data_IF_902318502698
#
_entry.id   IF_902318502698
#
_cell.length_a   1.000
_cell.length_b   1.000
_cell.length_c   1.000
_cell.angle_alpha   90.00
_cell.angle_beta   90.00
_cell.angle_gamma   90.00
#
_symmetry.space_group_name_H-M   'P 1'
#
loop_
_entity.id
_entity.type
_entity.pdbx_description
1 polymer ?
#
# COMPACT_ATOMS: atom_id res chain seq x y z
N UNK A 1 7.22 6.10 25.90
CA UNK A 1 7.64 4.95 25.53
C UNK A 1 7.17 5.44 23.85
N UNK A 2 7.90 5.17 22.87
CA UNK A 2 7.49 5.91 21.71
C UNK A 2 7.07 5.01 21.01
N UNK A 3 6.04 5.90 20.50
CA UNK A 3 4.72 4.80 19.32
C UNK A 3 5.56 4.06 18.14
N UNK A 4 5.59 3.20 17.92
CA UNK A 4 6.24 2.77 16.77
C UNK A 4 5.40 3.05 15.65
N UNK A 5 6.01 4.06 14.90
CA UNK A 5 5.41 4.35 13.40
C UNK A 5 5.14 3.68 12.97
N UNK A 6 4.39 3.65 11.83
CA UNK A 6 3.32 2.47 11.05
C UNK A 6 4.26 2.61 9.71
N UNK A 7 4.62 1.99 8.74
CA UNK A 7 5.17 2.05 7.54
C UNK A 7 4.26 1.99 6.67
N UNK A 8 4.34 3.61 6.32
CA UNK A 8 3.48 3.80 4.85
C UNK A 8 3.50 2.94 3.49
N UNK A 9 2.64 2.69 3.08
CA UNK A 9 2.97 1.73 1.73
C UNK A 9 1.73 2.47 0.41
N UNK A 10 2.62 2.69 -0.60
CA UNK A 10 1.76 3.02 -1.58
C UNK A 10 2.05 1.42 -2.88
N UNK A 11 1.23 0.95 -3.36
CA UNK A 11 0.70 -0.05 -3.76
C UNK A 11 1.20 0.73 -5.54
N UNK A 12 1.68 -0.15 -6.31
CA UNK A 12 2.13 0.10 -8.06
C UNK A 12 1.62 -1.05 -8.88
N UNK A 13 0.84 -1.06 -9.44
CA UNK A 13 0.77 -2.62 -10.17
C UNK A 13 -0.49 -2.23 -11.56
N UNK A 14 -0.10 -2.57 -12.93
CA UNK A 14 -0.98 -2.40 -13.97
C UNK A 14 -2.29 -3.09 -13.75
N UNK A 15 -1.72 -4.21 -12.91
CA UNK A 15 -3.21 -4.73 -12.53
C UNK A 15 -4.06 -4.70 -11.58
N UNK A 16 -5.69 -4.54 -11.40
CA UNK A 16 -6.57 -4.37 -10.18
C UNK A 16 -6.78 -5.32 -9.24
N UNK A 17 -6.85 -6.75 -9.95
CA UNK A 17 -6.58 -8.01 -9.00
C UNK A 17 -5.30 -7.87 -8.18
N UNK A 18 -4.34 -7.71 -8.70
CA UNK A 18 -2.74 -8.01 -7.91
C UNK A 18 -2.84 -6.37 -7.08
N UNK A 19 -3.60 -5.39 -7.11
CA UNK A 19 -3.32 -4.68 -6.25
C UNK A 19 -4.34 -4.52 -4.40
N UNK A 20 -5.38 -5.19 -5.26
CA UNK A 20 -6.59 -5.26 -4.10
C UNK A 20 -6.27 -6.47 -3.28
N UNK A 21 -5.45 -8.15 -3.87
CA UNK A 21 -5.01 -8.87 -2.88
C UNK A 21 -3.54 -8.87 -2.55
N UNK A 22 -2.65 -7.79 -2.84
CA UNK A 22 -1.91 -7.18 -1.95
C UNK A 22 -1.98 -6.29 -0.39
N UNK A 23 -3.17 -5.47 -1.09
CA UNK A 23 -4.14 -4.59 -0.19
C UNK A 23 -4.31 -5.76 0.84
N UNK A 24 -5.19 -6.69 0.47
CA UNK A 24 -6.27 -7.18 1.20
C UNK A 24 -5.35 -8.39 2.81
N UNK A 25 -3.74 -8.68 2.13
CA UNK A 25 -3.01 -9.44 2.45
C UNK A 25 -2.15 -8.18 3.63
N UNK A 26 -2.39 -7.08 2.87
CA UNK A 26 -1.52 -6.27 4.46
C UNK A 26 -2.48 -5.37 5.25
N UNK A 27 -3.66 -5.76 5.28
CA UNK A 27 -4.56 -4.82 6.14
C UNK A 27 -4.46 -5.81 7.23
N UNK A 28 -3.95 -6.70 7.50
CA UNK A 28 -4.20 -7.56 8.65
C UNK A 28 -2.65 -7.35 9.77
N UNK A 29 -2.16 -6.09 8.88
CA UNK A 29 -0.38 -5.77 9.37
C UNK A 29 -0.55 -4.47 10.18
N UNK A 30 -0.39 -4.53 11.44
CA UNK A 30 -0.67 -3.32 12.15
C UNK A 30 0.30 -2.53 12.02
N UNK A 31 1.70 -2.93 11.85
CA UNK A 31 2.87 -2.23 11.61
C UNK A 31 2.47 -1.33 10.00
N UNK A 32 1.66 -1.88 9.02
CA UNK A 32 1.24 -1.36 7.84
C UNK A 32 0.53 -0.44 7.85
N UNK A 33 0.06 0.64 6.78
CA UNK A 33 -0.53 1.24 6.18
C UNK A 33 -0.96 1.57 4.89
N UNK A 34 -1.53 0.93 3.97
CA UNK A 34 -1.81 1.54 2.39
C UNK A 34 -2.58 2.34 2.42
N UNK A 35 -1.22 3.62 2.29
CA UNK A 35 -2.37 4.88 1.79
C UNK A 35 -2.52 5.90 0.19
N UNK A 36 -2.26 4.12 -0.16
CA UNK A 36 -2.56 4.90 -1.84
C UNK A 36 -1.79 3.65 -2.92
N UNK A 37 -3.13 3.54 -3.84
CA UNK A 37 -2.99 2.85 -5.23
C UNK A 37 -2.34 3.17 -6.54
N UNK A 38 -1.81 3.06 -7.12
CA UNK A 38 -1.46 3.36 -8.40
C UNK A 38 -1.11 2.46 -9.34
N UNK A 39 -1.78 2.74 -10.58
CA UNK A 39 -2.43 1.95 -11.81
C UNK A 39 -0.74 2.38 -13.20
N UNK A 40 -0.61 3.18 -12.83
CA UNK A 40 0.73 3.17 -13.35
C UNK A 40 1.70 3.70 -12.82
N UNK A 41 2.80 4.46 -13.52
CA UNK A 41 4.32 4.87 -12.87
C UNK A 41 4.20 6.39 -12.52
N UNK A 42 2.98 6.99 -13.37
CA UNK A 42 2.93 8.34 -13.38
C UNK A 42 2.12 8.78 -11.99
N UNK A 43 1.12 7.79 -11.72
CA UNK A 43 0.06 8.18 -10.89
C UNK A 43 1.00 7.72 -9.55
N UNK A 44 1.89 6.48 -9.56
CA UNK A 44 3.08 6.26 -8.61
C UNK A 44 3.36 7.41 -8.23
N UNK A 45 4.24 8.64 -8.65
CA UNK A 45 5.15 9.52 -8.57
C UNK A 45 4.30 10.71 -8.06
N UNK A 46 3.22 10.70 -8.44
CA UNK A 46 2.51 12.68 -8.37
C UNK A 46 2.15 12.52 -6.88
#
# INVERSE_FOLDING_TARGET
MAAKKKVTVLIADDQTLFREGIKDLLDGEKSIEVIGEASDGHEAVK
#
